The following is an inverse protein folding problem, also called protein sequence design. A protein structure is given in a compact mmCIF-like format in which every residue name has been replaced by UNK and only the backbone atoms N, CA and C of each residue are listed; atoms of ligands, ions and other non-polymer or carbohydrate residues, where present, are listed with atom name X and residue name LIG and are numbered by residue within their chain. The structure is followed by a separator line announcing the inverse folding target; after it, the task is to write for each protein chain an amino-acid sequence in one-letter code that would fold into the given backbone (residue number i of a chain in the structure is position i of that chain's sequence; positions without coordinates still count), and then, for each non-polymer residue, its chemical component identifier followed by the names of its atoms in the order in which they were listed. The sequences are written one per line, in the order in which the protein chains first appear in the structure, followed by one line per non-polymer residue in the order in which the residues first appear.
data_IF_496273869822
#
_entry.id   IF_496273869822
#
_cell.length_a   1.000
_cell.length_b   1.000
_cell.length_c   1.000
_cell.angle_alpha   90.00
_cell.angle_beta   90.00
_cell.angle_gamma   90.00
#
_symmetry.space_group_name_H-M   'P 1'
#
loop_
_entity.id
_entity.type
_entity.pdbx_description
1 polymer ?
#
# COMPACT_ATOMS: atom_id res chain seq x y z
N UNK A 1 1.50 -27.72 -6.61
CA UNK A 1 1.64 -28.01 -5.48
C UNK A 1 2.11 -27.42 -4.39
N UNK A 2 0.70 -27.41 -3.28
CA UNK A 2 0.56 -26.71 -2.01
C UNK A 2 1.86 -26.76 -1.06
N UNK A 3 2.67 -25.23 -0.82
CA UNK A 3 3.69 -25.77 0.55
C UNK A 3 3.05 -26.38 1.52
N UNK A 4 3.41 -27.15 2.14
CA UNK A 4 2.60 -27.27 3.93
C UNK A 4 3.31 -26.27 4.55
N UNK A 5 2.68 -26.43 5.50
CA UNK A 5 3.39 -25.35 6.86
C UNK A 5 4.81 -25.63 7.37
N UNK A 6 4.97 -26.94 7.47
CA UNK A 6 6.16 -27.48 7.71
C UNK A 6 7.36 -27.21 6.70
N UNK A 7 6.93 -27.03 5.36
CA UNK A 7 7.73 -26.60 4.34
C UNK A 7 8.42 -25.16 4.65
N UNK A 8 7.02 -24.29 4.74
CA UNK A 8 7.76 -23.20 5.09
C UNK A 8 8.36 -22.71 5.96
N UNK A 9 8.19 -23.51 7.31
CA UNK A 9 9.33 -23.32 8.38
C UNK A 9 10.49 -24.10 8.14
N UNK A 10 10.90 -25.03 7.37
CA UNK A 10 11.87 -25.27 6.94
C UNK A 10 12.93 -24.72 5.89
N UNK A 11 12.19 -23.72 5.66
CA UNK A 11 12.52 -22.43 4.47
C UNK A 11 13.63 -21.52 5.35
N UNK A 12 13.62 -21.27 6.84
CA UNK A 12 14.42 -20.49 7.58
C UNK A 12 15.64 -20.02 6.94
N UNK A 13 16.16 -20.76 5.61
CA UNK A 13 17.69 -20.28 4.81
C UNK A 13 16.79 -19.45 3.65
N UNK A 14 17.22 -18.39 3.81
CA UNK A 14 16.98 -17.02 2.26
C UNK A 14 17.33 -17.33 1.34
N UNK A 15 16.88 -17.56 0.16
CA UNK A 15 17.78 -18.08 -1.18
C UNK A 15 18.94 -17.59 -0.88
N UNK A 16 19.74 -18.49 -1.88
CA UNK A 16 21.29 -18.05 -2.06
C UNK A 16 21.42 -16.58 -2.71
N UNK A 17 20.06 -16.55 -3.62
CA UNK A 17 19.98 -15.72 -4.84
C UNK A 17 19.68 -14.25 -3.99
N UNK A 18 19.20 -14.40 -2.59
CA UNK A 18 18.49 -13.37 -2.42
C UNK A 18 19.06 -12.59 -1.46
N UNK A 19 20.38 -13.84 -0.89
CA UNK A 19 21.13 -12.77 -0.04
C UNK A 19 22.27 -12.32 -0.74
N UNK A 20 23.01 -12.89 -1.54
CA UNK A 20 23.53 -12.20 -2.64
C UNK A 20 23.28 -10.84 -3.32
N UNK A 21 21.89 -10.61 -3.88
CA UNK A 21 20.68 -9.38 -3.84
C UNK A 21 21.10 -8.60 -2.83
N UNK A 22 20.72 -8.47 -2.14
CA UNK A 22 20.65 -8.21 -0.57
C UNK A 22 21.80 -7.46 -0.07
N UNK A 23 22.76 -8.34 -0.41
CA UNK A 23 24.35 -7.99 -0.06
C UNK A 23 25.32 -7.08 -0.71
N UNK A 24 24.60 -6.53 -2.40
CA UNK A 24 24.90 -5.76 -3.61
C UNK A 24 24.45 -4.50 -2.78
N UNK A 25 23.81 -4.04 -2.03
CA UNK A 25 23.19 -3.06 -1.91
C UNK A 25 22.45 -2.12 -3.06
N UNK A 26 21.18 -2.88 -2.67
CA UNK A 26 20.21 -3.14 -4.50
C UNK A 26 20.19 -0.90 -4.43
N UNK A 27 20.53 -0.78 -3.47
CA UNK A 27 20.37 1.13 -4.25
C UNK A 27 21.45 1.66 -3.19
N UNK A 28 21.80 2.70 -4.01
CA UNK A 28 23.01 3.38 -3.24
C UNK A 28 22.99 5.07 -4.11
N UNK A 29 23.05 5.78 -2.95
CA UNK A 29 23.09 7.36 -3.50
C UNK A 29 23.57 8.22 -2.71
N UNK A 30 24.16 9.04 -3.30
CA UNK A 30 24.99 10.30 -2.75
C UNK A 30 24.24 11.20 -1.93
N UNK A 31 22.90 11.55 -2.20
CA UNK A 31 22.40 12.44 -1.62
C UNK A 31 22.01 12.30 -0.38
N UNK A 32 21.99 13.32 0.32
CA UNK A 32 22.10 13.88 2.04
C UNK A 32 21.13 14.35 2.44
N UNK A 33 20.57 14.75 1.43
CA UNK A 33 18.97 15.53 1.89
C UNK A 33 18.04 13.58 1.38
N UNK A 34 17.07 13.74 2.83
CA UNK A 34 16.11 12.39 2.78
C UNK A 34 15.28 12.39 1.74
N UNK A 35 14.78 13.87 1.33
CA UNK A 35 13.91 13.96 -0.07
C UNK A 35 14.48 13.57 -1.11
N UNK A 36 15.91 14.19 -1.58
CA UNK A 36 16.36 13.50 -2.90
C UNK A 36 16.51 12.21 -2.59
N UNK A 37 17.16 11.59 -1.88
CA UNK A 37 17.28 10.01 -1.33
C UNK A 37 15.80 9.14 -1.77
N UNK A 38 14.81 10.21 -1.39
CA UNK A 38 13.82 9.42 -1.44
C UNK A 38 13.34 9.15 -3.10
N UNK A 39 13.70 10.57 -3.80
CA UNK A 39 13.32 10.40 -5.02
C UNK A 39 14.19 9.86 -6.21
N UNK A 40 15.55 9.88 -5.64
CA UNK A 40 16.54 8.76 -6.21
C UNK A 40 15.87 6.94 -6.48
N UNK A 41 15.59 7.41 -4.80
CA UNK A 41 15.00 5.38 -4.67
C UNK A 41 14.04 5.20 -5.30
N UNK A 42 13.32 6.08 -5.55
CA UNK A 42 11.83 6.03 -6.23
C UNK A 42 11.84 5.96 -7.86
N UNK A 43 13.00 6.48 -8.16
CA UNK A 43 13.30 6.16 -9.78
C UNK A 43 14.30 5.06 -9.92
N UNK A 44 14.93 5.09 -9.28
CA UNK A 44 15.82 3.27 -9.22
C UNK A 44 14.47 2.14 -8.91
N UNK A 45 13.64 2.30 -8.43
CA UNK A 45 12.88 1.24 -8.03
C UNK A 45 11.96 0.88 -9.38
N UNK A 46 11.75 2.18 -9.79
CA UNK A 46 10.89 2.53 -10.98
C UNK A 46 11.33 1.91 -12.27
N UNK A 47 12.61 1.86 -12.29
CA UNK A 47 13.50 1.09 -13.72
C UNK A 47 13.30 -0.87 -13.13
N UNK A 48 13.21 -0.79 -11.99
CA UNK A 48 13.73 -2.54 -11.54
C UNK A 48 12.26 -3.23 -11.91
N UNK A 49 11.18 -2.41 -12.02
CA UNK A 49 9.75 -2.77 -12.07
C UNK A 49 9.25 -3.69 -12.92
N UNK A 50 10.11 -4.13 -13.67
CA UNK A 50 9.80 -5.40 -14.29
C UNK A 50 10.12 -6.41 -13.83
N UNK A 51 10.98 -6.37 -12.30
CA UNK A 51 11.42 -7.77 -11.73
C UNK A 51 9.91 -8.19 -10.80
N UNK A 52 9.41 -7.01 -10.59
CA UNK A 52 8.17 -7.10 -9.64
C UNK A 52 7.00 -7.88 -10.23
N UNK A 53 6.70 -9.20 -9.89
CA UNK A 53 6.23 -9.94 -10.65
C UNK A 53 4.37 -9.42 -10.15
N UNK A 54 4.31 -8.72 -9.94
CA UNK A 54 2.90 -7.93 -10.20
C UNK A 54 2.16 -7.37 -11.91
N UNK A 55 2.06 -9.07 -12.01
CA UNK A 55 1.46 -8.84 -13.45
C UNK A 55 0.11 -8.43 -13.54
N UNK A 56 0.18 -7.14 -14.65
CA UNK A 56 -0.99 -6.14 -15.16
C UNK A 56 -0.47 -5.04 -15.83
N UNK A 57 0.14 -5.54 -16.67
CA UNK A 57 1.04 -4.49 -17.73
C UNK A 57 -0.39 -3.56 -18.47
N UNK A 58 -1.42 -3.77 -18.50
CA UNK A 58 -2.87 -2.92 -18.82
C UNK A 58 -4.00 -3.60 -18.28
N UNK A 59 -4.97 -2.80 -17.22
CA UNK A 59 -6.19 -2.68 -17.85
C UNK A 59 -7.05 -1.65 -18.55
N UNK A 60 -6.65 -2.12 -20.01
CA UNK A 60 -7.30 -0.88 -21.31
C UNK A 60 -8.08 -0.14 -20.41
N UNK A 61 -9.20 0.06 -19.93
CA UNK A 61 -10.09 0.33 -19.46
C UNK A 61 -10.00 1.19 -18.42
N UNK A 62 -8.42 2.18 -18.26
CA UNK A 62 -8.26 2.88 -17.21
C UNK A 62 -7.65 4.23 -17.80
N UNK A 63 -7.86 5.10 -17.63
CA UNK A 63 -7.10 6.08 -17.69
C UNK A 63 -6.26 7.09 -16.52
N UNK A 64 -4.99 7.31 -16.75
CA UNK A 64 -4.41 8.16 -15.48
C UNK A 64 -3.83 9.24 -15.86
N UNK A 65 -4.13 9.92 -15.07
CA UNK A 65 -3.49 11.02 -15.01
C UNK A 65 -2.92 11.73 -14.19
N UNK A 66 -1.89 11.99 -13.55
CA UNK A 66 -0.95 12.71 -12.24
C UNK A 66 -1.75 14.50 -12.51
N UNK A 67 -1.96 14.56 -10.58
CA UNK A 67 -1.89 16.31 -10.71
C UNK A 67 -0.69 16.45 -9.78
N UNK A 68 -0.70 17.75 -8.84
CA UNK A 68 -0.20 18.26 -8.14
C UNK A 68 -0.87 18.58 -7.18
N UNK A 69 -0.93 18.34 -5.93
CA UNK A 69 -1.63 19.08 -4.86
C UNK A 69 -0.48 19.93 -3.57
N UNK A 70 -0.44 20.85 -3.81
CA UNK A 70 0.03 21.65 -2.98
C UNK A 70 -0.33 21.75 -0.94
N UNK A 71 0.54 21.14 -0.42
CA UNK A 71 -0.06 21.03 0.96
C UNK A 71 0.47 21.79 2.12
N UNK A 72 -0.05 21.97 3.22
CA UNK A 72 0.51 23.03 4.21
C UNK A 72 1.93 23.43 4.56
N UNK A 73 2.79 22.36 4.00
CA UNK A 73 4.41 23.10 3.90
C UNK A 73 4.73 23.91 2.68
N UNK A 74 3.81 24.39 1.94
CA UNK A 74 4.29 24.08 0.47
C UNK A 74 4.32 23.63 -0.48
N UNK A 75 5.12 22.29 0.04
CA UNK A 75 5.60 21.05 -0.87
C UNK A 75 4.43 20.51 -2.08
N UNK A 76 4.68 20.24 -3.35
CA UNK A 76 4.05 20.05 -4.16
C UNK A 76 3.94 18.28 -3.91
N UNK A 77 2.86 17.53 -3.70
CA UNK A 77 2.18 16.17 -3.32
C UNK A 77 1.86 15.79 -4.73
N UNK A 78 3.02 15.04 -5.34
CA UNK A 78 2.08 14.47 -7.35
C UNK A 78 1.15 12.98 -6.62
N UNK A 79 -0.38 12.96 -7.40
CA UNK A 79 -1.06 12.55 -7.13
C UNK A 79 -1.23 11.98 -8.16
N UNK A 80 -1.65 10.23 -8.73
CA UNK A 80 -2.03 9.90 -9.60
C UNK A 80 -3.88 9.48 -9.65
N UNK A 81 -4.27 9.29 -10.75
CA UNK A 81 -5.79 9.71 -10.83
C UNK A 81 -5.78 8.37 -11.27
N UNK A 82 -6.35 7.38 -11.68
CA UNK A 82 -7.17 6.16 -12.41
C UNK A 82 -8.63 6.32 -12.68
N UNK A 83 -9.02 6.65 -14.25
CA UNK A 83 -10.24 6.68 -13.84
C UNK A 83 -11.27 5.92 -14.80
N UNK A 84 -12.09 4.86 -14.48
CA UNK A 84 -12.57 4.14 -15.43
C UNK A 84 -12.96 4.31 -16.90
N UNK A 85 -12.86 4.44 -18.13
CA UNK A 85 -13.29 4.40 -19.56
C UNK A 85 -13.93 3.67 -19.38
N UNK A 86 -14.83 4.55 -20.53
CA UNK A 86 -16.44 3.58 -21.09
C UNK A 86 -17.16 3.38 -19.89
N UNK A 87 -18.30 3.05 -20.26
CA UNK A 87 -19.54 2.83 -19.00
C UNK A 87 -20.30 4.18 -18.92
N UNK A 88 -21.25 4.02 -17.97
CA UNK A 88 -22.21 5.05 -17.71
C UNK A 88 -21.82 5.81 -16.64
N UNK A 89 -21.69 7.36 -16.93
CA UNK A 89 -21.11 8.02 -16.05
C UNK A 89 -22.81 8.20 -14.83
N UNK A 90 -21.65 8.16 -13.51
CA UNK A 90 -22.92 7.96 -12.63
C UNK A 90 -23.58 9.62 -12.81
N UNK A 91 -24.83 9.84 -12.69
CA UNK A 91 -25.11 10.86 -12.85
C UNK A 91 -25.22 11.13 -11.22
N UNK A 92 -24.66 12.53 -11.01
CA UNK A 92 -23.58 13.18 -10.01
C UNK A 92 -22.50 12.88 -9.37
N UNK A 93 -21.73 12.14 -9.93
CA UNK A 93 -20.45 11.39 -10.00
C UNK A 93 -20.20 10.03 -9.15
N UNK A 94 -19.22 9.46 -9.01
CA UNK A 94 -18.82 7.86 -8.52
C UNK A 94 -18.45 8.61 -7.14
N UNK A 95 -17.99 6.68 -6.81
CA UNK A 95 -17.61 6.74 -5.45
C UNK A 95 -16.11 7.44 -5.54
N UNK A 96 -15.09 7.66 -4.83
CA UNK A 96 -13.98 8.15 -4.74
C UNK A 96 -12.90 7.08 -3.79
N UNK A 97 -11.88 6.48 -4.62
CA UNK A 97 -10.60 5.43 -3.79
C UNK A 97 -9.66 6.40 -3.42
N UNK A 98 -9.15 6.95 -2.42
CA UNK A 98 -7.99 7.84 -2.04
C UNK A 98 -6.64 6.37 -1.37
N UNK A 99 -5.80 5.89 -2.26
CA UNK A 99 -4.59 5.02 -1.76
C UNK A 99 -3.78 5.70 -1.29
N UNK A 100 -2.92 5.12 -0.54
CA UNK A 100 -1.87 5.39 -0.16
C UNK A 100 -0.77 3.95 -0.10
N UNK A 101 0.92 4.22 -0.87
CA UNK A 101 1.47 3.23 -0.82
C UNK A 101 1.87 2.89 0.23
N UNK A 102 2.65 1.32 0.05
CA UNK A 102 3.59 0.81 0.87
C UNK A 102 5.34 1.18 1.11
N UNK A 103 5.73 1.23 2.33
CA UNK A 103 7.16 0.86 1.76
C UNK A 103 7.64 2.00 3.24
N UNK A 104 6.99 1.53 4.34
CA UNK A 104 7.53 1.89 5.78
C UNK A 104 7.71 3.27 5.95
N UNK A 105 6.92 4.05 5.18
CA UNK A 105 7.30 5.42 5.49
C UNK A 105 8.35 6.66 4.39
N UNK A 106 9.56 5.52 4.35
CA UNK A 106 10.73 5.50 3.77
C UNK A 106 10.58 5.38 2.67
N UNK A 107 10.12 4.34 1.80
CA UNK A 107 9.82 3.90 0.18
C UNK A 107 8.91 3.69 0.10
N UNK A 108 8.66 3.75 -1.74
CA UNK A 108 7.87 3.77 -2.31
C UNK A 108 7.46 4.40 -3.34
N UNK A 109 6.28 4.93 -4.39
CA UNK A 109 6.13 5.33 -5.06
C UNK A 109 4.71 5.21 -5.55
N UNK A 110 3.94 5.75 -6.29
CA UNK A 110 3.12 5.50 -7.21
C UNK A 110 2.53 4.20 -7.81
N UNK A 111 3.19 3.35 -8.22
CA UNK A 111 3.36 2.41 -8.78
C UNK A 111 3.49 0.90 -7.35
N UNK A 112 3.50 1.39 -5.92
CA UNK A 112 3.59 -0.57 -5.54
C UNK A 112 1.99 -0.60 -5.28
N UNK A 113 1.05 0.34 -5.26
CA UNK A 113 -0.41 0.14 -5.25
C UNK A 113 -1.07 0.34 -6.55
N UNK A 114 -0.25 0.47 -7.87
CA UNK A 114 -1.04 0.74 -9.36
C UNK A 114 -1.88 -0.72 -9.73
N UNK A 115 -1.58 -1.34 -9.53
CA UNK A 115 -2.01 -2.41 -9.99
C UNK A 115 -3.68 -2.71 -8.91
N UNK A 116 -3.50 -2.80 -7.79
CA UNK A 116 -4.39 -2.58 -6.93
C UNK A 116 -5.54 -1.27 -7.54
N UNK A 117 -5.12 -0.01 -7.79
CA UNK A 117 -5.73 1.03 -8.06
C UNK A 117 -6.30 0.88 -9.43
N UNK A 118 -5.38 0.17 -10.62
CA UNK A 118 -6.18 -0.16 -11.55
C UNK A 118 -7.21 -1.22 -11.45
N UNK A 119 -7.35 -2.28 -10.73
CA UNK A 119 -8.56 -3.23 -10.49
C UNK A 119 -9.16 -2.82 -9.52
N UNK A 120 -9.26 -1.50 -8.79
CA UNK A 120 -10.32 -0.84 -8.08
C UNK A 120 -11.33 -0.16 -8.99
N UNK A 121 -10.53 0.63 -9.66
CA UNK A 121 -11.24 1.20 -10.88
C UNK A 121 -11.94 0.38 -11.82
N UNK A 122 -11.05 -0.49 -12.69
CA UNK A 122 -11.81 -1.69 -13.30
C UNK A 122 -13.14 -1.76 -12.78
N UNK A 123 -13.13 -3.03 -11.28
CA UNK A 123 -14.14 -3.03 -10.60
C UNK A 123 -15.29 -2.26 -10.57
N UNK A 124 -14.54 -1.16 -10.08
CA UNK A 124 -15.79 0.05 -10.01
C UNK A 124 -16.53 -0.05 -11.32
N UNK A 125 -15.88 0.30 -12.74
CA UNK A 125 -17.12 0.78 -13.69
C UNK A 125 -17.66 -0.66 -13.69
N UNK A 126 -17.44 -2.09 -13.22
CA UNK A 126 -18.25 -3.61 -13.74
C UNK A 126 -19.52 -2.99 -12.84
N UNK A 127 -19.14 -3.06 -11.64
CA UNK A 127 -19.71 -2.51 -10.29
C UNK A 127 -21.16 -1.47 -10.56
N UNK A 128 -20.59 -0.23 -11.44
CA UNK A 128 -21.73 1.03 -11.58
C UNK A 128 -22.17 0.21 -12.78
N UNK A 129 -22.19 -0.50 -13.98
CA UNK A 129 -23.01 -0.59 -14.68
C UNK A 129 -24.32 -1.96 -14.26
N UNK A 130 -23.22 -2.91 -13.27
CA UNK A 130 -24.70 -4.05 -12.76
C UNK A 130 -24.75 -3.90 -11.15
N UNK A 131 -24.52 -2.45 -11.01
CA UNK A 131 -25.20 -2.68 -8.79
C UNK A 131 -26.74 -2.63 -9.18
N UNK A 132 -27.34 -1.98 -9.73
CA UNK A 132 -29.12 -1.75 -9.71
C UNK A 132 -29.15 -3.57 -9.94
N UNK A 133 -28.97 -4.58 -10.46
CA UNK A 133 -28.93 -5.89 -10.77
C UNK A 133 -28.79 -6.74 -9.24
N UNK A 134 -27.94 -5.98 -8.71
CA UNK A 134 -27.04 -6.59 -7.49
C UNK A 134 -28.03 -6.14 -6.01
N UNK A 135 -28.93 -5.20 -6.36
CA UNK A 135 -29.69 -4.43 -5.46
C UNK A 135 -28.77 -3.82 -4.58
N UNK A 136 -27.72 -2.59 -5.45
CA UNK A 136 -26.38 -1.55 -4.78
C UNK A 136 -27.03 -0.57 -5.17
N UNK A 137 -26.75 0.67 -4.50
CA UNK A 137 -26.84 2.19 -4.72
C UNK A 137 -25.46 2.68 -4.70
N UNK A 138 -24.14 2.95 -6.17
CA UNK A 138 -23.12 3.32 -6.15
C UNK A 138 -22.54 4.73 -5.29
N UNK A 139 -23.34 5.49 -5.93
CA UNK A 139 -23.38 7.50 -5.67
C UNK A 139 -22.93 7.82 -4.69
N UNK A 140 -22.43 7.22 -3.33
CA UNK A 140 -21.51 7.89 -2.19
C UNK A 140 -20.27 7.91 -1.43
N UNK A 141 -20.00 6.84 -1.95
CA UNK A 141 -18.56 6.25 -1.17
C UNK A 141 -17.39 6.61 -1.29
N UNK A 142 -17.04 7.36 -0.14
CA UNK A 142 -15.30 7.53 0.31
C UNK A 142 -14.45 6.67 0.51
N UNK A 143 -13.84 5.98 0.13
CA UNK A 143 -12.89 4.48 0.59
C UNK A 143 -11.37 5.55 0.61
N UNK A 144 -10.97 5.19 1.66
CA UNK A 144 -9.24 5.36 2.21
C UNK A 144 -8.95 4.25 1.98
N UNK A 145 -7.45 3.74 1.70
CA UNK A 145 -7.01 2.27 1.36
C UNK A 145 -5.30 2.89 1.28
N UNK A 146 -4.76 1.35 1.38
CA UNK A 146 -3.13 1.06 1.16
C UNK A 146 -2.97 -0.54 1.79
N UNK A 147 -1.39 -0.62 1.43
CA UNK A 147 -1.20 -1.81 2.17
C UNK A 147 0.18 -1.28 3.15
N UNK A 148 0.59 -1.96 4.12
CA UNK A 148 1.84 -2.26 5.25
C UNK A 148 1.60 -0.54 5.62
N UNK A 149 2.67 0.31 5.42
CA UNK A 149 2.47 2.12 5.78
C UNK A 149 1.36 2.77 5.18
N UNK A 150 0.93 2.13 3.99
CA UNK A 150 -0.21 3.31 3.48
C UNK A 150 -1.38 2.84 3.98
N UNK A 151 -1.56 1.34 4.67
CA UNK A 151 -2.23 1.15 5.24
C UNK A 151 -2.49 1.31 6.68
N UNK A 152 -1.35 1.72 7.35
CA UNK A 152 -1.33 2.93 8.73
C UNK A 152 -1.99 3.51 8.35
N UNK A 153 -1.71 4.45 7.56
CA UNK A 153 -2.48 6.11 7.02
C UNK A 153 -3.75 5.99 6.70
N UNK A 154 -4.22 4.99 6.38
CA UNK A 154 -5.51 4.76 6.01
C UNK A 154 -6.78 4.74 6.89
N UNK A 155 -5.69 3.55 8.21
CA UNK A 155 -6.56 3.59 9.52
C UNK A 155 -6.63 4.85 10.37
N UNK A 156 -5.32 5.66 10.17
CA UNK A 156 -5.66 6.98 10.81
C UNK A 156 -6.21 7.88 10.39
N UNK A 157 -6.09 7.86 9.03
CA UNK A 157 -7.81 8.44 8.65
C UNK A 157 -8.61 8.42 8.64
N UNK A 158 -9.36 7.36 8.74
CA UNK A 158 -10.87 6.38 9.22
C UNK A 158 -11.27 7.25 10.39
N UNK A 159 -9.93 7.14 12.15
CA UNK A 159 -10.66 7.54 13.28
C UNK A 159 -10.40 9.56 12.94
N UNK A 160 -9.55 9.47 12.53
CA UNK A 160 -9.91 11.26 12.20
C UNK A 160 -11.11 11.69 11.50
N UNK A 161 -11.64 10.99 10.51
CA UNK A 161 -12.87 11.13 10.02
C UNK A 161 -14.18 11.05 11.04
N UNK A 162 -14.01 10.19 11.91
CA UNK A 162 -14.77 9.38 12.90
C UNK A 162 -14.60 10.92 14.06
N UNK A 163 -13.39 11.41 14.42
CA UNK A 163 -13.45 12.75 14.78
C UNK A 163 -13.78 14.07 14.57
N UNK A 164 -14.38 13.87 13.44
CA UNK A 164 -15.09 15.25 12.87
C UNK A 164 -13.92 16.01 12.19
N UNK A 165 -12.49 15.26 11.79
CA UNK A 165 -11.80 16.46 10.87
C UNK A 165 -11.62 16.69 9.65
N UNK A 166 -12.36 15.77 8.87
CA UNK A 166 -12.96 15.85 7.45
C UNK A 166 -14.56 16.54 7.51
N UNK A 167 -15.09 17.44 6.51
CA UNK A 167 -16.12 17.58 6.21
C UNK A 167 -16.96 16.91 5.21
N UNK A 168 -16.06 15.82 4.30
CA UNK A 168 -16.62 14.34 4.00
C UNK A 168 -16.34 13.67 4.55
N UNK A 169 -17.33 12.59 5.41
CA UNK A 169 -17.19 11.22 5.79
C UNK A 169 -16.24 10.33 5.44
N UNK A 170 -15.25 9.78 5.61
CA UNK A 170 -14.83 8.25 5.17
C UNK A 170 -16.04 7.41 5.11
N UNK A 171 -16.64 6.38 4.20
CA UNK A 171 -17.33 5.60 4.35
C UNK A 171 -17.38 4.19 4.21
N UNK A 172 -15.46 4.10 3.88
CA UNK A 172 -15.31 2.54 4.03
C UNK A 172 -13.37 2.88 3.78
N UNK A 173 -13.19 1.47 4.55
CA UNK A 173 -11.00 1.74 4.26
C UNK A 173 -11.10 -0.21 3.79
N UNK A 174 -9.73 0.08 3.05
CA UNK A 174 -9.25 -1.10 2.69
C UNK A 174 -7.82 -1.21 3.19
N UNK A 175 -7.46 -1.73 3.95
CA UNK A 175 -6.16 -2.16 4.98
C UNK A 175 -5.44 -3.66 4.50
N UNK A 176 -4.57 -3.33 3.77
CA UNK A 176 -4.30 -4.35 3.32
C UNK A 176 -3.08 -4.75 4.52
N UNK A 177 -2.73 -5.59 4.95
CA UNK A 177 -1.22 -6.20 5.99
C UNK A 177 -0.59 -5.13 6.59
N UNK A 178 -1.91 -3.51 7.40
CA UNK A 178 -1.28 -2.69 8.13
C UNK A 178 -0.77 -2.87 9.09
N UNK A 179 0.61 -1.91 9.35
CA UNK A 179 0.89 -1.84 10.64
C UNK A 179 0.60 -0.63 11.28
N UNK A 180 -0.61 -1.27 12.20
CA UNK A 180 -1.79 -0.47 13.10
C UNK A 180 -1.08 0.28 14.37
N UNK A 181 -0.15 -0.51 15.09
CA UNK A 181 0.12 -0.15 16.11
C UNK A 181 2.05 -0.31 16.69
N UNK A 182 2.51 0.34 17.21
CA UNK A 182 3.85 -0.57 17.68
C UNK A 182 3.65 -1.33 19.05
N UNK A 183 4.61 -2.14 18.57
CA UNK A 183 4.49 -3.49 19.35
C UNK A 183 4.57 -3.36 20.86
N UNK A 184 5.10 -1.69 21.40
CA UNK A 184 5.34 -1.31 22.91
C UNK A 184 4.22 -1.31 22.91
N UNK A 185 3.07 -0.70 22.15
CA UNK A 185 2.15 -0.16 22.82
C UNK A 185 0.35 -1.32 23.00
N UNK A 186 0.96 -2.11 22.41
CA UNK A 186 -0.85 -2.91 22.82
C UNK A 186 -0.85 -3.27 23.91
N UNK A 187 -2.03 -3.38 24.22
CA UNK A 187 -2.95 -3.51 25.49
C UNK A 187 -2.10 -4.91 26.17
N UNK A 188 -1.52 -5.03 27.51
CA UNK A 188 -1.30 -6.21 28.06
C UNK A 188 -2.39 -7.49 27.52
N UNK A 189 -3.59 -7.30 27.70
CA UNK A 189 -4.29 -8.59 27.01
C UNK A 189 -4.50 -8.86 26.29
N UNK A 190 -3.77 -8.59 24.94
CA UNK A 190 -3.59 -8.80 23.71
C UNK A 190 -2.20 -9.33 23.29
N UNK A 191 -1.09 -9.22 24.32
CA UNK A 191 0.40 -9.37 24.03
C UNK A 191 0.43 -10.97 23.95
N UNK A 192 -0.59 -11.80 24.63
CA UNK A 192 -0.26 -13.25 24.09
C UNK A 192 -0.93 -13.67 22.82
N UNK A 193 -1.07 -12.97 22.15
CA UNK A 193 -1.72 -12.98 20.74
C UNK A 193 -1.30 -12.76 19.53
N UNK A 194 0.01 -11.62 20.07
CA UNK A 194 0.65 -11.38 19.23
C UNK A 194 2.43 -11.78 18.67
N UNK A 195 1.93 -13.22 18.54
CA UNK A 195 2.71 -13.91 17.98
C UNK A 195 3.23 -13.74 16.84
N UNK A 196 2.67 -13.38 15.29
CA UNK A 196 3.85 -13.06 14.67
C UNK A 196 5.02 -12.28 14.32
N UNK A 197 5.12 -11.42 15.04
CA UNK A 197 6.02 -10.86 15.10
C UNK A 197 7.38 -11.39 15.86
N UNK A 198 7.08 -12.21 16.67
CA UNK A 198 8.26 -13.37 17.14
C UNK A 198 8.24 -14.62 16.46
N UNK A 199 7.48 -15.06 15.96
CA UNK A 199 7.24 -16.17 15.23
C UNK A 199 7.96 -15.96 13.36
N UNK A 200 7.85 -14.65 13.11
CA UNK A 200 8.44 -14.51 11.70
C UNK A 200 9.56 -14.04 11.96
N UNK A 201 10.22 -13.71 12.94
CA UNK A 201 11.31 -12.80 13.47
C UNK A 201 12.57 -13.33 12.68
N UNK A 202 13.18 -14.74 11.84
CA UNK A 202 13.79 -15.30 10.63
C UNK A 202 13.16 -14.90 9.37
N UNK A 203 12.42 -14.42 9.00
CA UNK A 203 11.59 -13.93 7.70
C UNK A 203 12.24 -13.42 6.85
N UNK A 204 12.44 -13.98 5.92
CA UNK A 204 13.80 -13.42 5.03
C UNK A 204 13.43 -11.39 4.45
N UNK A 205 11.91 -11.55 4.66
CA UNK A 205 11.75 -10.35 4.16
C UNK A 205 11.62 -9.16 5.10
N UNK A 206 11.06 -9.67 6.00
CA UNK A 206 11.02 -8.71 7.60
C UNK A 206 12.20 -8.44 8.35
N UNK A 207 13.70 -9.48 8.40
CA UNK A 207 14.68 -9.29 8.89
C UNK A 207 15.42 -8.35 7.92
N UNK A 208 15.33 -8.18 6.17
CA UNK A 208 16.41 -6.99 5.92
C UNK A 208 15.28 -5.59 6.09
N UNK A 209 14.19 -5.28 6.47
CA UNK A 209 13.42 -3.87 7.12
C UNK A 209 12.97 -3.63 8.26
N UNK A 210 14.18 -4.43 9.22
CA UNK A 210 14.39 -3.32 10.37
C UNK A 210 14.26 -4.63 11.69
N UNK A 211 13.46 -5.52 11.56
CA UNK A 211 12.78 -6.56 12.52
C UNK A 211 13.96 -6.76 13.30
N UNK A 212 15.11 -6.94 13.31
CA UNK A 212 16.32 -6.89 14.30
C UNK A 212 16.45 -6.27 15.07
N UNK A 213 15.33 -4.87 15.58
CA UNK A 213 15.53 -4.00 16.50
C UNK A 213 14.44 -4.63 17.68
N UNK A 214 13.91 -5.76 17.45
CA UNK A 214 13.30 -6.03 18.76
C UNK A 214 13.13 -7.36 19.35
N UNK A 215 14.87 -7.60 19.18
CA UNK A 215 16.03 -8.34 19.89
C UNK A 215 16.14 -6.82 20.89
N UNK A 216 15.75 -7.10 22.04
CA UNK A 216 16.18 -6.07 22.88
C UNK A 216 17.51 -6.09 23.46
N UNK A 217 18.34 -5.25 22.56
CA UNK A 217 19.71 -4.43 23.38
C UNK A 217 19.84 -3.12 23.06
#
# INVERSE_FOLDING_TARGET
MKRTTADLHASNVPSPILLEAAGKRCFVSDATDPIERRIARAEYLAKLRYLMPLGGKSIPEVEERDIYVTVRDNYEVRVRIYTPTGGRRLQGGGPLMLMFHEGGWTAGDLSDEELNCRLFAHVTKWVTENAVSLGAEPSKGFIVGGSSAGGNISAVLAQLSRLGYFKVPITGQYLSVPLIAPLELYPQKYKEDLLSPYENMDDPVLRYVGAQRLKGE
#
